data_IF_690221578986
#
_entry.id   IF_690221578986
#
_cell.length_a   1.000
_cell.length_b   1.000
_cell.length_c   1.000
_cell.angle_alpha   90.00
_cell.angle_beta   90.00
_cell.angle_gamma   90.00
#
_symmetry.space_group_name_H-M   'P 1'
#
loop_
_entity.id
_entity.type
_entity.pdbx_description
1 polymer ?
#
# COMPACT_ATOMS: atom_id res chain seq x y z
N UNK A 1 44.26 59.61 -18.60
CA UNK A 1 42.93 58.42 -19.01
C UNK A 1 42.57 57.35 -17.80
N UNK A 2 41.78 57.96 -17.42
CA UNK A 2 41.19 57.19 -16.15
C UNK A 2 40.34 55.83 -16.45
N UNK A 3 41.05 54.66 -16.10
CA UNK A 3 40.38 53.39 -15.81
C UNK A 3 39.12 53.21 -14.98
N UNK A 4 38.23 52.72 -15.25
CA UNK A 4 36.68 53.02 -14.72
C UNK A 4 36.40 51.36 -14.32
N UNK A 5 36.91 51.56 -13.25
CA UNK A 5 36.77 50.14 -12.25
C UNK A 5 35.35 49.05 -12.46
N UNK A 6 34.65 48.31 -13.40
CA UNK A 6 33.80 48.01 -13.38
C UNK A 6 33.61 46.73 -12.11
N UNK A 7 33.05 46.57 -11.18
CA UNK A 7 32.72 45.95 -10.16
C UNK A 7 32.51 44.63 -10.46
N UNK A 8 32.76 44.02 -11.16
CA UNK A 8 31.75 42.52 -10.96
C UNK A 8 31.24 41.92 -9.48
N UNK A 9 30.55 42.12 -9.18
CA UNK A 9 29.77 42.04 -8.35
C UNK A 9 29.14 40.63 -8.16
N UNK A 10 30.04 39.24 -8.05
CA UNK A 10 29.45 38.14 -8.10
C UNK A 10 28.75 38.11 -6.59
N UNK A 11 27.09 37.92 -6.98
CA UNK A 11 26.60 37.78 -5.86
C UNK A 11 26.73 35.97 -5.86
N UNK A 12 27.30 35.25 -4.82
CA UNK A 12 27.40 33.67 -4.35
C UNK A 12 25.65 33.67 -3.45
N UNK A 13 25.22 33.08 -4.47
CA UNK A 13 23.48 32.91 -3.78
C UNK A 13 24.08 31.59 -3.08
N UNK A 14 24.94 30.85 -2.56
CA UNK A 14 25.09 30.28 -1.84
C UNK A 14 23.44 29.73 -1.40
N UNK A 15 22.80 28.95 -1.90
CA UNK A 15 21.11 28.28 -1.50
C UNK A 15 21.66 26.88 -0.95
N UNK A 16 21.79 27.31 0.66
CA UNK A 16 21.74 26.50 1.49
C UNK A 16 20.44 25.51 1.39
N UNK A 17 20.25 24.53 0.65
CA UNK A 17 19.40 23.54 0.32
C UNK A 17 19.81 22.89 1.09
N UNK A 18 18.94 22.93 2.63
CA UNK A 18 18.58 21.79 3.50
C UNK A 18 17.45 21.02 3.21
N UNK A 19 18.00 20.25 1.95
CA UNK A 19 17.73 19.09 1.86
C UNK A 19 17.12 18.34 2.80
N UNK A 20 15.50 18.99 3.25
CA UNK A 20 15.27 17.03 4.08
C UNK A 20 15.17 16.34 3.07
N UNK A 21 15.52 15.07 3.80
CA UNK A 21 15.86 13.96 3.49
C UNK A 21 14.00 13.69 3.31
N UNK A 22 13.50 13.54 2.39
CA UNK A 22 12.19 13.10 2.25
C UNK A 22 12.20 11.54 2.75
N UNK A 23 11.79 11.29 3.77
CA UNK A 23 11.61 9.77 4.18
C UNK A 23 10.82 9.11 3.01
N UNK A 24 10.92 7.98 2.75
CA UNK A 24 9.76 7.63 1.97
C UNK A 24 8.81 6.71 2.88
N UNK A 25 7.60 6.93 2.84
CA UNK A 25 6.48 6.68 3.24
C UNK A 25 6.52 4.56 3.98
N UNK A 26 6.34 4.62 5.08
CA UNK A 26 6.67 3.09 5.63
C UNK A 26 5.70 2.61 4.86
N UNK A 27 5.95 1.03 4.41
CA UNK A 27 4.99 -0.05 3.94
C UNK A 27 5.40 -1.37 4.74
N UNK A 28 4.41 -1.30 4.70
CA UNK A 28 4.05 -2.94 5.32
C UNK A 28 3.52 -3.96 4.26
N UNK A 29 4.28 -5.13 3.80
CA UNK A 29 3.77 -6.06 3.21
C UNK A 29 3.24 -6.96 4.29
N UNK A 30 2.19 -7.64 4.01
CA UNK A 30 2.15 -9.09 4.42
C UNK A 30 1.91 -9.78 3.22
N UNK A 31 2.83 -11.03 3.04
CA UNK A 31 2.80 -11.94 1.63
C UNK A 31 3.14 -13.60 2.41
N UNK A 32 2.84 -14.50 1.32
CA UNK A 32 2.43 -15.67 2.02
C UNK A 32 3.52 -16.65 0.91
N UNK A 33 4.64 -16.34 0.57
CA UNK A 33 5.28 -17.29 -0.72
C UNK A 33 5.45 -19.08 -0.80
N UNK A 34 4.57 -19.19 -1.00
CA UNK A 34 4.02 -20.82 -1.95
C UNK A 34 3.38 -21.55 -0.39
N UNK A 35 2.30 -20.91 0.67
CA UNK A 35 1.74 -21.33 1.69
C UNK A 35 -0.07 -21.51 0.98
N UNK A 36 -0.07 -22.72 0.49
CA UNK A 36 -1.99 -22.73 0.58
C UNK A 36 -2.43 -22.93 1.55
N UNK A 37 -4.06 -22.02 1.61
CA UNK A 37 -4.48 -21.71 2.61
C UNK A 37 -5.26 -20.83 3.25
N UNK A 38 -6.42 -21.81 3.80
CA UNK A 38 -7.92 -20.78 3.68
C UNK A 38 -8.71 -21.12 2.14
N UNK A 39 -10.13 -20.16 2.35
CA UNK A 39 -10.92 -20.28 0.79
C UNK A 39 -11.32 -18.84 0.54
N UNK A 40 -11.67 -18.36 -0.55
CA UNK A 40 -12.34 -17.47 -0.93
C UNK A 40 -13.72 -17.94 -1.43
N UNK A 41 -15.12 -17.61 -1.14
CA UNK A 41 -16.00 -17.84 -1.71
C UNK A 41 -17.14 -16.63 -2.03
N UNK A 42 -18.23 -17.04 -3.06
CA UNK A 42 -19.22 -15.93 -2.88
C UNK A 42 -20.32 -16.99 -3.56
N UNK A 43 -21.70 -16.52 -2.99
CA UNK A 43 -22.95 -17.46 -2.97
C UNK A 43 -23.36 -17.38 -4.29
N UNK A 44 -23.38 -16.12 -5.52
CA UNK A 44 -24.15 -15.94 -6.55
C UNK A 44 -26.06 -15.08 -6.38
N UNK A 45 -26.22 -14.44 -5.00
CA UNK A 45 -27.40 -14.09 -5.03
C UNK A 45 -27.14 -12.81 -4.46
N UNK A 46 -26.34 -11.79 -4.93
CA UNK A 46 -26.20 -10.25 -4.55
C UNK A 46 -25.48 -10.25 -3.01
N UNK A 47 -25.04 -11.10 -2.38
CA UNK A 47 -24.38 -11.46 -1.60
C UNK A 47 -22.92 -10.91 -1.12
N UNK A 48 -22.08 -11.10 0.06
CA UNK A 48 -21.13 -10.43 0.49
C UNK A 48 -20.04 -11.82 -0.50
N UNK A 49 -18.71 -11.13 -0.82
CA UNK A 49 -17.57 -12.08 -0.78
C UNK A 49 -16.88 -12.24 0.43
N UNK A 50 -16.43 -13.72 0.76
CA UNK A 50 -15.70 -14.09 1.90
C UNK A 50 -14.58 -14.77 1.71
N UNK A 51 -13.65 -14.08 2.49
CA UNK A 51 -12.34 -14.85 2.48
C UNK A 51 -12.26 -15.43 4.02
N UNK A 52 -11.80 -16.81 4.14
CA UNK A 52 -11.67 -17.42 5.30
C UNK A 52 -10.47 -17.96 5.57
N UNK A 53 -9.37 -17.97 6.67
CA UNK A 53 -8.54 -18.27 7.24
C UNK A 53 -7.37 -18.18 5.82
N UNK A 54 -7.38 -17.46 5.57
CA UNK A 54 -6.04 -16.86 4.71
C UNK A 54 -4.71 -16.51 4.95
N UNK A 55 -3.94 -17.35 4.71
CA UNK A 55 -2.23 -18.02 5.19
C UNK A 55 -1.53 -16.62 4.76
N UNK A 56 -0.47 -16.09 5.90
CA UNK A 56 0.69 -15.41 5.69
C UNK A 56 1.60 -15.39 6.49
N UNK A 57 2.74 -15.87 5.95
CA UNK A 57 4.15 -15.79 6.55
C UNK A 57 5.17 -15.20 6.86
N UNK A 58 5.15 -14.18 5.80
CA UNK A 58 5.77 -12.78 6.62
C UNK A 58 5.52 -11.39 6.62
N UNK A 59 6.28 -11.06 7.05
CA UNK A 59 5.58 -9.30 7.51
C UNK A 59 7.12 -8.33 6.75
N UNK A 60 6.93 -7.69 6.03
CA UNK A 60 8.10 -7.31 5.28
C UNK A 60 8.05 -5.49 5.68
N UNK A 61 8.99 -4.74 5.94
CA UNK A 61 8.88 -3.47 5.94
C UNK A 61 9.90 -2.90 5.14
N UNK A 62 9.37 -2.24 4.60
CA UNK A 62 10.46 -1.05 3.72
C UNK A 62 9.80 0.45 3.60
N UNK A 63 10.39 1.61 3.16
CA UNK A 63 10.61 3.04 3.66
C UNK A 63 10.90 3.52 5.20
N UNK A 64 11.01 4.44 5.11
CA UNK A 64 11.57 5.08 6.46
C UNK A 64 12.91 4.38 7.41
N UNK A 65 13.31 4.62 8.29
CA UNK A 65 14.29 4.33 8.66
C UNK A 65 14.04 2.85 9.64
N UNK A 66 14.66 1.32 8.75
CA UNK A 66 14.57 0.35 8.85
C UNK A 66 15.11 0.63 10.26
N UNK A 67 14.54 -0.66 10.89
CA UNK A 67 15.47 -1.48 12.35
C UNK A 67 16.37 -2.08 11.67
N UNK A 68 16.75 -2.82 12.71
CA UNK A 68 18.10 -3.98 12.48
C UNK A 68 17.64 -5.21 11.49
N UNK A 69 16.20 -5.54 11.09
CA UNK A 69 15.54 -6.23 10.48
C UNK A 69 14.74 -5.53 9.84
N UNK A 70 14.48 -5.94 8.60
CA UNK A 70 13.28 -5.74 7.44
C UNK A 70 12.58 -6.16 7.78
N UNK A 71 12.28 -7.53 7.83
CA UNK A 71 11.22 -8.85 7.55
C UNK A 71 11.16 -9.78 9.35
N UNK A 72 9.80 -9.48 9.35
CA UNK A 72 9.54 -10.52 10.50
C UNK A 72 8.65 -12.12 9.81
N UNK A 73 8.94 -12.90 10.87
CA UNK A 73 8.25 -14.17 10.65
C UNK A 73 6.73 -13.78 11.34
N UNK A 74 4.96 -14.11 9.85
CA UNK A 74 4.38 -14.24 10.12
C UNK A 74 3.50 -15.62 11.18
N UNK A 75 3.75 -16.13 12.04
CA UNK A 75 3.31 -17.25 12.55
C UNK A 75 1.91 -17.82 12.92
N UNK A 76 1.57 -18.51 11.79
CA UNK A 76 -0.24 -18.95 12.48
C UNK A 76 -0.84 -17.80 11.90
N UNK A 77 -0.67 -16.90 11.14
CA UNK A 77 -1.25 -15.94 10.38
C UNK A 77 -2.77 -16.09 9.70
N UNK A 78 -3.76 -15.68 10.07
CA UNK A 78 -4.84 -16.17 9.47
C UNK A 78 -5.73 -14.67 8.61
N UNK A 79 -6.12 -14.38 7.85
CA UNK A 79 -6.41 -13.34 7.23
C UNK A 79 -8.19 -13.63 6.96
N UNK A 80 -8.90 -13.21 8.16
CA UNK A 80 -10.43 -13.37 7.30
C UNK A 80 -11.49 -12.02 6.70
N UNK A 81 -11.68 -11.92 5.43
CA UNK A 81 -12.34 -10.91 5.34
C UNK A 81 -13.91 -11.11 5.01
N UNK A 82 -14.67 -9.99 5.10
CA UNK A 82 -15.99 -9.87 4.21
C UNK A 82 -15.86 -8.59 2.86
N UNK A 83 -16.57 -8.60 2.13
CA UNK A 83 -16.56 -7.32 1.27
C UNK A 83 -17.94 -6.87 1.50
N UNK A 84 -18.86 -5.69 1.09
CA UNK A 84 -19.97 -4.83 0.70
C UNK A 84 -20.50 -6.32 -0.42
N UNK A 85 -21.92 -6.12 -0.34
CA UNK A 85 -22.80 -6.88 -1.54
C UNK A 85 -22.22 -7.02 -2.96
N UNK A 86 -22.36 -7.63 -3.94
CA UNK A 86 -22.26 -7.54 -5.15
C UNK A 86 -23.12 -6.74 -5.30
N UNK A 87 -22.52 -5.78 -6.36
CA UNK A 87 -22.84 -4.87 -7.24
C UNK A 87 -22.78 -4.57 -8.53
N UNK A 88 -22.32 -5.88 -9.50
CA UNK A 88 -21.94 -6.36 -10.43
C UNK A 88 -21.57 -7.76 -10.44
N UNK A 89 -22.92 -8.60 -10.57
CA UNK A 89 -22.93 -10.34 -11.22
C UNK A 89 -22.10 -10.56 -12.27
N UNK A 90 -21.18 -10.94 -11.62
CA UNK A 90 -20.07 -11.91 -12.72
C UNK A 90 -20.46 -12.77 -13.35
N UNK A 91 -19.59 -13.85 -14.16
CA UNK A 91 -20.12 -14.92 -14.39
C UNK A 91 -18.68 -15.58 -14.31
N UNK A 92 -18.70 -17.08 -14.78
CA UNK A 92 -17.81 -17.88 -15.00
C UNK A 92 -16.62 -16.71 -15.39
N UNK A 93 -16.86 -16.34 -16.94
CA UNK A 93 -16.30 -15.38 -17.57
C UNK A 93 -16.34 -13.74 -17.71
N UNK A 94 -16.65 -13.07 -16.47
CA UNK A 94 -16.61 -11.95 -16.43
C UNK A 94 -16.08 -11.45 -15.33
N UNK A 95 -15.89 -10.52 -15.16
CA UNK A 95 -15.58 -9.87 -13.28
C UNK A 95 -17.06 -9.89 -12.73
N UNK A 96 -16.72 -9.50 -11.53
CA UNK A 96 -17.56 -9.35 -10.38
C UNK A 96 -17.14 -8.52 -9.53
N UNK A 97 -18.15 -7.46 -9.54
CA UNK A 97 -17.66 -5.86 -8.68
C UNK A 97 -18.66 -6.01 -6.91
N UNK A 98 -18.09 -5.66 -6.05
CA UNK A 98 -18.56 -5.99 -5.00
C UNK A 98 -18.29 -4.12 -4.44
N UNK A 99 -19.49 -4.09 -3.76
CA UNK A 99 -19.45 -2.71 -3.08
C UNK A 99 -18.73 -2.25 -1.35
N UNK A 100 -18.02 -1.16 -1.63
CA UNK A 100 -17.08 -0.84 -0.56
C UNK A 100 -17.95 -1.52 0.90
N UNK A 101 -17.12 -1.16 1.87
CA UNK A 101 -17.57 -1.47 3.22
C UNK A 101 -17.29 -2.61 3.45
N UNK A 102 -17.70 -3.63 4.63
CA UNK A 102 -17.69 -5.03 5.42
C UNK A 102 -15.87 -4.60 5.75
N UNK A 103 -15.29 -5.70 6.36
CA UNK A 103 -13.97 -5.96 7.39
C UNK A 103 -13.24 -6.83 6.81
N UNK A 104 -11.86 -6.26 7.36
CA UNK A 104 -10.80 -7.55 7.22
C UNK A 104 -9.79 -7.88 8.51
N UNK A 105 -9.50 -8.71 8.99
CA UNK A 105 -8.89 -9.27 10.12
C UNK A 105 -8.07 -9.95 10.12
N UNK A 106 -6.74 -9.83 9.81
CA UNK A 106 -5.89 -10.53 10.01
C UNK A 106 -4.66 -10.58 11.64
N UNK A 107 -5.23 -11.95 12.20
CA UNK A 107 -4.94 -12.62 13.42
C UNK A 107 -3.52 -13.38 13.38
N UNK A 108 -2.73 -13.21 14.27
CA UNK A 108 -1.26 -14.42 14.11
C UNK A 108 -0.47 -13.78 15.17
N UNK A 109 1.20 -14.16 14.84
CA UNK A 109 1.99 -13.63 15.93
C UNK A 109 3.62 -13.43 14.88
N UNK A 110 3.53 -11.62 15.07
CA UNK A 110 4.71 -11.41 14.35
C UNK A 110 6.19 -11.83 15.51
N UNK A 111 7.26 -12.54 14.50
CA UNK A 111 8.33 -13.09 15.38
C UNK A 111 9.53 -12.36 14.81
N UNK A 112 10.79 -12.19 15.13
CA UNK A 112 11.83 -11.24 14.62
C UNK A 112 12.82 -12.73 13.84
N UNK A 113 14.23 -12.44 13.98
CA UNK A 113 14.71 -13.90 13.33
C UNK A 113 15.09 -14.59 14.56
N UNK A 114 15.09 -14.32 16.20
CA UNK A 114 15.39 -15.07 16.98
C UNK A 114 14.20 -15.64 17.39
N UNK A 115 13.01 -15.69 17.14
CA UNK A 115 12.03 -15.94 17.51
C UNK A 115 11.27 -15.20 18.52
N UNK A 116 12.01 -14.04 19.09
CA UNK A 116 11.18 -13.59 19.61
C UNK A 116 9.82 -12.80 19.44
N UNK A 117 8.63 -12.77 20.32
CA UNK A 117 7.21 -12.10 19.56
C UNK A 117 7.47 -11.20 19.81
N UNK A 118 7.17 -10.52 18.83
CA UNK A 118 6.80 -8.45 18.50
C UNK A 118 5.87 -8.05 18.66
N UNK A 119 4.66 -8.69 18.07
CA UNK A 119 3.55 -8.67 18.22
C UNK A 119 2.64 -10.05 18.14
N UNK A 120 1.08 -10.34 19.24
CA UNK A 120 0.36 -11.08 19.10
C UNK A 120 -1.01 -11.05 19.05
N UNK A 121 -1.85 -11.97 18.22
CA UNK A 121 -3.27 -11.76 18.29
C UNK A 121 -4.09 -10.75 16.99
N UNK A 122 -4.24 -9.65 16.83
CA UNK A 122 -4.77 -8.72 15.90
C UNK A 122 -3.60 -8.11 15.54
N UNK A 123 -2.98 -8.18 14.12
CA UNK A 123 -2.07 -7.94 13.82
C UNK A 123 -2.42 -6.50 12.70
N UNK A 124 -3.66 -6.85 12.16
CA UNK A 124 -4.49 -5.74 11.43
C UNK A 124 -5.52 -5.79 11.37
N UNK A 125 -6.35 -4.66 11.13
CA UNK A 125 -7.50 -4.47 10.93
C UNK A 125 -8.31 -3.25 9.85
N UNK A 126 -9.12 -3.77 9.19
CA UNK A 126 -9.32 -2.27 8.15
C UNK A 126 -10.91 -2.99 8.08
N UNK A 127 -10.96 -1.92 6.59
CA UNK A 127 -12.62 -2.11 5.82
C UNK A 127 -12.05 -1.28 4.45
N UNK A 128 -12.74 -2.40 3.36
CA UNK A 128 -12.48 -1.52 1.68
C UNK A 128 -13.40 -0.60 1.91
N UNK A 129 -12.40 0.23 1.28
CA UNK A 129 -13.03 1.89 1.30
C UNK A 129 -13.59 1.82 -0.10
N UNK A 130 -12.88 1.51 -1.32
CA UNK A 130 -13.68 1.24 -2.34
C UNK A 130 -13.89 0.10 -3.23
N UNK A 131 -14.35 -0.73 -4.47
CA UNK A 131 -15.17 -1.78 -4.68
C UNK A 131 -13.98 -2.88 -5.25
N UNK A 132 -14.58 -3.87 -4.00
CA UNK A 132 -13.09 -4.95 -4.51
C UNK A 132 -13.68 -5.83 -5.68
N UNK A 133 -13.14 -6.15 -6.25
CA UNK A 133 -13.18 -7.26 -7.57
C UNK A 133 -13.10 -8.51 -7.49
N UNK A 134 -13.45 -9.54 -8.19
CA UNK A 134 -12.94 -10.40 -8.46
C UNK A 134 -12.95 -10.71 -10.05
N UNK A 135 -11.81 -11.32 -10.23
CA UNK A 135 -11.12 -11.94 -11.75
C UNK A 135 -11.14 -12.95 -12.06
N UNK A 136 -12.63 -13.68 -12.53
CA UNK A 136 -12.03 -14.76 -13.29
C UNK A 136 -10.71 -15.00 -14.44
N UNK A 137 -10.03 -16.29 -14.50
CA UNK A 137 -8.94 -16.61 -15.10
C UNK A 137 -9.23 -17.43 -16.20
N UNK A 138 -8.31 -18.00 -16.79
CA UNK A 138 -7.98 -19.64 -17.24
C UNK A 138 -9.69 -19.98 -18.02
N UNK A 139 -10.17 -19.16 -18.28
CA UNK A 139 -11.77 -19.50 -19.11
C UNK A 139 -11.89 -20.99 -20.24
N UNK A 140 -11.02 -21.74 -20.10
CA UNK A 140 -11.44 -23.16 -20.82
C UNK A 140 -12.59 -23.44 -20.02
N UNK A 141 -13.87 -23.90 -21.20
CA UNK A 141 -14.63 -24.55 -20.08
C UNK A 141 -14.31 -25.60 -20.43
N UNK A 142 -13.52 -26.38 -20.77
CA UNK A 142 -13.06 -27.62 -21.13
C UNK A 142 -11.83 -28.30 -20.53
N UNK A 143 -11.04 -27.19 -19.37
CA UNK A 143 -10.00 -27.58 -18.92
C UNK A 143 -10.09 -26.47 -17.56
N UNK A 144 -11.42 -27.78 -16.86
CA UNK A 144 -11.36 -26.88 -15.40
C UNK A 144 -9.74 -27.24 -14.95
N UNK A 145 -9.08 -26.33 -13.58
CA UNK A 145 -9.86 -25.42 -13.32
C UNK A 145 -9.37 -23.64 -13.53
N UNK A 146 -10.54 -23.08 -13.40
CA UNK A 146 -10.20 -21.39 -13.38
C UNK A 146 -9.61 -20.70 -12.10
N UNK A 147 -8.94 -19.86 -12.55
CA UNK A 147 -8.24 -19.26 -11.38
C UNK A 147 -9.51 -18.00 -11.48
N UNK A 148 -9.16 -17.18 -9.71
CA UNK A 148 -9.68 -16.05 -10.04
C UNK A 148 -8.88 -15.27 -8.85
N UNK A 149 -8.93 -13.92 -9.14
CA UNK A 149 -7.72 -12.81 -8.57
C UNK A 149 -8.75 -12.10 -7.70
N UNK A 150 -8.71 -12.09 -6.90
CA UNK A 150 -9.69 -10.62 -5.56
C UNK A 150 -8.37 -9.86 -5.68
N UNK A 151 -9.20 -8.69 -5.93
CA UNK A 151 -8.58 -7.28 -5.38
C UNK A 151 -9.25 -6.27 -4.88
N UNK A 152 -8.69 -5.44 -3.94
CA UNK A 152 -9.92 -4.57 -3.03
C UNK A 152 -9.00 -3.37 -2.96
N UNK A 153 -9.01 -2.51 -2.43
CA UNK A 153 -8.77 -1.13 -1.27
C UNK A 153 -9.17 -0.78 -0.25
N UNK A 154 -8.09 0.16 0.65
CA UNK A 154 -9.15 0.20 2.03
C UNK A 154 -8.08 1.04 2.73
N UNK A 155 -8.94 1.10 4.20
CA UNK A 155 -8.04 2.08 5.52
C UNK A 155 -7.94 0.28 6.28
N UNK A 156 -6.64 0.73 6.92
CA UNK A 156 -6.47 -0.31 8.01
C UNK A 156 -5.26 0.60 9.16
N UNK A 157 -5.59 -0.26 10.30
CA UNK A 157 -5.12 -0.22 11.47
C UNK A 157 -4.22 -1.40 12.10
N UNK A 158 -2.65 -1.35 12.19
CA UNK A 158 -1.87 -1.89 12.82
C UNK A 158 -1.76 -2.05 14.25
N UNK A 159 -1.35 -3.60 14.51
CA UNK A 159 -0.81 -3.27 16.33
C UNK A 159 0.16 -2.51 16.79
N UNK A 160 -0.02 -2.13 17.83
CA UNK A 160 0.95 -1.39 18.60
C UNK A 160 2.35 -1.61 18.88
N UNK A 161 2.82 -2.83 18.70
CA UNK A 161 3.96 -3.37 18.95
C UNK A 161 4.41 -3.40 17.75
N UNK A 162 3.74 -3.82 16.42
CA UNK A 162 4.64 -4.23 15.28
C UNK A 162 4.76 -2.36 14.91
N UNK A 163 4.06 -1.96 14.94
CA UNK A 163 4.17 -0.39 14.43
C UNK A 163 5.94 0.29 15.18
N UNK A 164 5.58 0.14 16.83
CA UNK A 164 6.75 0.28 17.71
C UNK A 164 8.08 -0.35 17.31
N UNK A 165 7.88 -1.68 16.69
CA UNK A 165 9.14 -2.63 16.12
C UNK A 165 10.09 -1.81 15.31
N UNK A 166 9.12 -1.33 13.85
CA UNK A 166 9.02 -0.94 12.72
C UNK A 166 9.59 0.75 13.39
N UNK A 167 9.44 1.37 14.33
CA UNK A 167 9.75 2.80 14.31
C UNK A 167 8.33 3.95 13.65
N UNK A 168 7.40 3.19 13.73
CA UNK A 168 6.39 3.77 12.93
C UNK A 168 5.80 4.41 13.79
N UNK A 169 4.37 5.57 13.82
CA UNK A 169 3.97 6.28 14.59
C UNK A 169 2.67 5.69 14.89
N UNK A 170 2.11 5.73 15.96
CA UNK A 170 1.00 4.38 15.96
C UNK A 170 -0.01 5.46 15.58
N UNK A 171 0.02 6.36 15.34
CA UNK A 171 -1.50 7.61 14.94
C UNK A 171 -1.13 7.37 12.98
N UNK A 172 0.24 6.54 12.58
CA UNK A 172 0.01 6.30 11.55
C UNK A 172 -1.40 5.91 10.77
N UNK A 173 -2.04 6.51 9.58
CA UNK A 173 -3.17 6.02 8.79
C UNK A 173 -2.30 4.98 7.90
N UNK A 174 -2.50 4.01 7.54
CA UNK A 174 -2.41 3.04 6.29
C UNK A 174 -3.56 2.82 5.27
N UNK A 175 -3.30 2.97 4.04
CA UNK A 175 -3.67 2.62 2.72
C UNK A 175 -3.29 1.43 2.48
N UNK A 176 -4.01 0.17 2.44
CA UNK A 176 -3.47 -0.96 1.71
C UNK A 176 -3.82 -1.04 -0.03
N UNK A 177 -3.26 -0.65 -0.42
CA UNK A 177 -2.92 0.04 -2.18
C UNK A 177 -2.84 -1.21 -2.92
N UNK A 178 -2.95 -2.66 -1.94
CA UNK A 178 -3.29 -4.23 -3.39
C UNK A 178 -3.55 -4.64 -2.35
N UNK A 179 -4.32 -5.57 -2.01
CA UNK A 179 -5.22 -7.06 -1.69
C UNK A 179 -4.76 -7.65 -3.45
N UNK A 180 -3.94 -8.87 -3.24
CA UNK A 180 -3.74 -9.69 -4.48
C UNK A 180 -3.81 -11.12 -4.08
N UNK A 181 -5.42 -11.80 -3.84
CA UNK A 181 -5.31 -12.99 -3.40
C UNK A 181 -5.77 -13.53 -4.68
N UNK A 182 -4.55 -14.77 -5.16
CA UNK A 182 -5.14 -15.72 -6.16
C UNK A 182 -5.53 -17.00 -5.85
N UNK A 183 -6.93 -17.56 -6.14
CA UNK A 183 -6.90 -18.62 -6.12
C UNK A 183 -6.31 -19.80 -7.16
N UNK A 184 -6.35 -20.89 -6.53
CA UNK A 184 -6.21 -21.89 -7.31
C UNK A 184 -6.95 -22.48 -8.07
N UNK A 185 -7.30 -24.17 -7.67
CA UNK A 185 -8.43 -23.97 -8.09
C UNK A 185 -9.79 -23.88 -7.87
N UNK A 186 -10.60 -23.11 -8.64
CA UNK A 186 -12.12 -22.87 -8.53
C UNK A 186 -13.05 -23.60 -9.00
N UNK A 187 -13.72 -23.64 -8.10
CA UNK A 187 -15.44 -24.22 -8.60
C UNK A 187 -16.48 -23.16 -8.51
N UNK A 188 -17.11 -22.97 -10.01
CA UNK A 188 -18.28 -22.28 -10.32
C UNK A 188 -19.78 -22.54 -10.36
N UNK A 189 -20.66 -22.29 -9.73
CA UNK A 189 -21.70 -22.92 -9.87
C UNK A 189 -22.60 -21.90 -11.25
N UNK A 190 -23.95 -22.41 -11.42
CA UNK A 190 -24.69 -21.82 -12.30
C UNK A 190 -25.24 -20.90 -12.20
N UNK A 191 -25.53 -19.95 -11.17
CA UNK A 191 -25.74 -18.72 -10.58
C UNK A 191 -24.76 -17.99 -11.10
N UNK A 192 -23.35 -18.15 -11.03
CA UNK A 192 -22.41 -17.30 -10.99
C UNK A 192 -21.81 -16.88 -9.46
N UNK A 193 -22.37 -18.52 -8.21
CA UNK A 193 -21.80 -18.52 -7.42
C UNK A 193 -19.93 -19.39 -7.89
N UNK A 194 -18.92 -18.75 -6.71
CA UNK A 194 -17.83 -19.80 -6.73
C UNK A 194 -17.04 -19.62 -5.51
N UNK A 195 -16.61 -20.80 -5.07
CA UNK A 195 -15.58 -20.65 -4.17
C UNK A 195 -14.58 -21.37 -4.87
N UNK A 196 -12.45 -21.18 -3.64
CA UNK A 196 -11.55 -21.91 -4.32
C UNK A 196 -10.68 -21.60 -3.05
N UNK A 197 -9.56 -22.32 -3.53
CA UNK A 197 -8.44 -22.18 -1.96
C UNK A 197 -7.52 -21.49 -2.81
N UNK A 198 -6.82 -20.35 -1.57
CA UNK A 198 -5.93 -19.26 -2.24
C UNK A 198 -4.78 -20.29 -2.36
N UNK A 199 -3.99 -19.94 -3.51
CA UNK A 199 -2.77 -20.57 -3.41
C UNK A 199 -1.70 -19.20 -3.43
N UNK A 200 -2.01 -17.88 -3.63
CA UNK A 200 -0.94 -16.83 -3.12
C UNK A 200 -2.00 -15.43 -2.19
N UNK A 201 -1.91 -14.70 -1.22
CA UNK A 201 -1.90 -13.89 -1.00
C UNK A 201 -1.31 -12.77 -0.46
N UNK A 202 -0.96 -11.36 -1.16
CA UNK A 202 -0.43 -10.17 -0.64
C UNK A 202 -1.42 -8.94 -0.30
N UNK A 203 -0.57 -8.40 0.59
CA UNK A 203 -1.27 -7.19 1.64
C UNK A 203 -0.29 -6.27 1.66
N UNK A 204 -0.37 -5.32 0.71
CA UNK A 204 0.99 -4.06 0.13
C UNK A 204 0.30 -2.74 1.12
N UNK A 205 0.43 -2.50 2.36
CA UNK A 205 -0.02 -1.22 3.27
C UNK A 205 1.05 -0.38 3.28
N UNK A 206 1.06 0.67 2.47
CA UNK A 206 1.51 2.12 2.39
C UNK A 206 1.35 3.18 3.48
N UNK A 207 2.19 3.39 4.33
CA UNK A 207 1.61 4.30 5.39
C UNK A 207 1.93 6.31 4.81
N UNK A 208 0.45 6.71 5.51
CA UNK A 208 0.42 8.06 4.88
C UNK A 208 0.93 8.66 5.88
N UNK A 209 2.42 9.54 5.58
CA UNK A 209 3.04 10.33 6.68
C UNK A 209 1.99 11.16 7.37
N UNK A 210 1.84 11.46 9.07
CA UNK A 210 1.14 12.85 9.51
C UNK A 210 1.67 13.79 9.14
N UNK A 211 2.62 14.27 8.42
CA UNK A 211 2.63 15.59 8.09
C UNK A 211 3.24 15.10 6.30
N UNK A 212 2.48 15.64 5.50
CA UNK A 212 2.77 16.04 4.15
C UNK A 212 4.18 16.51 4.09
N UNK A 213 5.18 16.11 3.89
CA UNK A 213 6.65 17.04 2.91
C UNK A 213 6.44 16.90 2.03
N UNK A 214 6.20 18.73 1.71
CA UNK A 214 6.15 18.97 0.57
C UNK A 214 7.63 18.42 -0.07
N UNK A 215 7.71 18.13 -1.50
CA UNK A 215 8.46 17.28 -2.42
C UNK A 215 9.63 18.28 -2.57
N UNK A 216 10.88 17.37 -2.04
CA UNK A 216 12.09 18.37 -2.48
C UNK A 216 12.36 19.30 -3.40
N UNK A 217 11.65 18.63 -4.61
CA UNK A 217 10.93 19.35 -5.82
C UNK A 217 10.49 20.41 -6.01
N UNK A 218 9.19 20.71 -5.01
CA UNK A 218 8.42 21.67 -5.21
C UNK A 218 8.93 23.18 -4.99
N UNK A 219 9.84 23.03 -3.43
CA UNK A 219 10.84 23.93 -2.28
C UNK A 219 11.33 24.49 -3.25
N UNK A 220 12.17 23.60 -4.26
CA UNK A 220 13.74 23.76 -4.70
C UNK A 220 12.92 24.64 -6.11
N UNK A 221 12.00 24.48 -6.73
CA UNK A 221 11.58 25.15 -7.73
C UNK A 221 11.29 26.53 -7.39
N UNK A 222 10.35 26.23 -6.48
CA UNK A 222 9.83 27.47 -6.21
C UNK A 222 10.92 28.51 -5.44
N UNK A 223 11.58 27.98 -4.62
CA UNK A 223 13.26 28.66 -4.18
C UNK A 223 13.89 29.13 -6.01
N UNK A 224 14.00 28.29 -6.88
CA UNK A 224 14.83 28.87 -8.22
C UNK A 224 13.71 29.66 -8.75
N UNK A 225 12.63 29.90 -8.76
CA UNK A 225 11.63 30.82 -9.28
C UNK A 225 11.66 32.10 -9.01
N UNK A 226 11.57 32.34 -7.44
CA UNK A 226 11.67 33.45 -6.72
C UNK A 226 13.23 33.97 -6.74
N UNK A 227 14.28 33.34 -7.04
CA UNK A 227 15.53 33.81 -7.18
C UNK A 227 15.67 34.21 -8.23
N UNK A 228 15.40 33.99 -9.79
CA UNK A 228 15.39 34.33 -11.06
C UNK A 228 14.30 35.15 -11.56
N UNK A 229 13.23 35.71 -10.40
CA UNK A 229 12.31 36.71 -10.32
C UNK A 229 13.24 37.79 -9.97
N UNK A 230 13.70 37.64 -8.94
CA UNK A 230 14.48 38.49 -7.82
C UNK A 230 15.68 39.55 -8.72
N UNK A 231 16.39 38.58 -8.97
CA UNK A 231 17.81 38.99 -9.99
C UNK A 231 16.63 39.43 -11.54
N UNK A 232 15.85 39.04 -12.31
CA UNK A 232 15.06 39.60 -13.46
C UNK A 232 14.68 41.29 -12.94
N UNK A 233 14.16 41.33 -11.81
CA UNK A 233 13.61 42.30 -11.16
C UNK A 233 14.83 43.61 -11.03
N UNK A 234 15.94 42.98 -10.35
CA UNK A 234 17.31 44.26 -10.03
C UNK A 234 18.22 44.52 -11.77
N UNK A 235 17.94 43.26 -12.77
CA UNK A 235 18.54 43.61 -13.51
C UNK A 235 17.38 44.98 -14.12
N UNK A 236 16.28 45.26 -14.24
CA UNK A 236 15.45 46.02 -15.02
C UNK A 236 15.92 47.25 -14.58
N UNK A 237 15.74 47.14 -12.95
CA UNK A 237 15.83 48.48 -12.61
C UNK A 237 17.18 49.17 -12.63
N UNK A 238 18.48 48.49 -13.01
CA UNK A 238 19.13 49.02 -13.05
C UNK A 238 19.78 49.10 -14.64
N UNK A 239 18.88 49.08 -15.55
CA UNK A 239 19.05 49.88 -16.90
C UNK A 239 18.05 50.72 -16.94
N UNK A 240 16.89 51.43 -15.97
CA UNK A 240 16.32 52.73 -15.73
C UNK A 240 16.95 53.87 -15.36
N UNK A 241 17.97 54.01 -15.01
CA UNK A 241 18.99 55.38 -14.74
C UNK A 241 20.08 55.24 -15.42
#
# INVERSE_FOLDING_TARGET
MKVKNILLGSALVALAAAGGTALAAPTLTFDDPGIRGGTVSYDGDGGVLTGTDIRFNSIDFSGGIAPNESSLTCSGCLLNFTTGANTIEGSDTADYEFAAGGEFVLTGSALDSSNTVIANGILLTGTFTDRPTAIPSNLNPNTPPGTVNVSGFGLDTKHEDLLAYFGIDPDTSFIFSSTNIALGTTSFQDNGGFSGTVNNADIVNSGTPPVAVPEPGEIGLLGFGLALLLTGIGLRRSRSL
#
